data_IF_329333845842
#
_entry.id   IF_329333845842
#
_cell.length_a   1.000
_cell.length_b   1.000
_cell.length_c   1.000
_cell.angle_alpha   90.00
_cell.angle_beta   90.00
_cell.angle_gamma   90.00
#
_symmetry.space_group_name_H-M   'P 1'
#
loop_
_entity.id
_entity.type
_entity.pdbx_description
1 polymer ?
#
# COMPACT_ATOMS: atom_id res chain seq x y z
N UNK A 1 17.16 2.19 -12.11
CA UNK A 1 15.87 1.94 -11.02
C UNK A 1 14.50 1.59 -12.50
N UNK A 2 14.49 2.74 -13.06
CA UNK A 2 13.36 3.13 -13.62
C UNK A 2 13.19 2.23 -15.67
N UNK A 3 12.13 2.26 -15.41
CA UNK A 3 12.00 1.84 -17.20
C UNK A 3 12.85 2.51 -17.86
N UNK A 4 13.08 1.60 -18.94
CA UNK A 4 14.31 2.11 -19.64
C UNK A 4 13.61 2.58 -21.22
N UNK A 5 12.37 1.59 -21.62
CA UNK A 5 11.84 1.57 -22.65
C UNK A 5 11.27 3.15 -23.63
N UNK A 6 10.44 3.16 -24.66
CA UNK A 6 10.44 4.21 -25.15
C UNK A 6 8.57 4.61 -25.01
N UNK A 7 8.06 4.04 -24.48
CA UNK A 7 6.78 4.08 -23.49
C UNK A 7 7.08 4.86 -22.81
N UNK A 8 6.60 6.21 -22.35
CA UNK A 8 6.84 7.47 -21.77
C UNK A 8 5.71 7.20 -20.35
N UNK A 9 4.39 6.74 -20.24
CA UNK A 9 3.33 5.96 -19.53
C UNK A 9 3.92 5.02 -18.38
N UNK A 10 4.72 4.17 -19.51
CA UNK A 10 5.67 3.01 -18.31
C UNK A 10 6.23 3.69 -17.57
N UNK A 11 7.38 4.60 -18.49
CA UNK A 11 8.43 5.38 -17.15
C UNK A 11 7.73 6.60 -16.23
N UNK A 12 6.65 7.13 -16.63
CA UNK A 12 5.78 7.51 -15.46
C UNK A 12 5.35 6.55 -14.27
N UNK A 13 4.89 5.13 -14.48
CA UNK A 13 4.44 4.29 -13.67
C UNK A 13 5.77 3.82 -12.96
N UNK A 14 6.29 3.89 -13.59
CA UNK A 14 8.08 2.96 -12.54
C UNK A 14 8.33 4.21 -11.77
N UNK A 15 7.90 5.27 -11.81
CA UNK A 15 8.34 6.28 -10.81
C UNK A 15 7.41 6.24 -9.80
N UNK A 16 5.86 6.34 -10.53
CA UNK A 16 4.92 5.82 -9.40
C UNK A 16 4.99 5.05 -8.29
N UNK A 17 5.84 3.48 -8.49
CA UNK A 17 6.10 2.84 -8.25
C UNK A 17 7.40 3.10 -6.89
N UNK A 18 8.19 3.64 -7.44
CA UNK A 18 9.43 4.23 -6.66
C UNK A 18 9.09 4.78 -5.22
N UNK A 19 8.12 6.38 -6.01
CA UNK A 19 7.79 6.86 -4.93
C UNK A 19 6.87 6.14 -3.78
N UNK A 20 5.58 5.51 -4.28
CA UNK A 20 5.26 4.57 -3.94
C UNK A 20 5.72 3.87 -2.49
N UNK A 21 6.67 3.25 -3.30
CA UNK A 21 7.63 2.33 -2.28
C UNK A 21 8.23 2.81 -1.54
N UNK A 22 9.14 4.07 -1.64
CA UNK A 22 10.14 4.81 -0.63
C UNK A 22 8.62 5.66 0.12
N UNK A 23 7.31 5.94 0.14
CA UNK A 23 6.79 6.36 1.08
C UNK A 23 6.12 5.04 2.28
N UNK A 24 6.91 4.05 1.89
CA UNK A 24 5.94 3.35 2.62
C UNK A 24 7.22 3.41 4.09
N UNK A 25 8.38 3.41 3.88
CA UNK A 25 9.02 3.75 4.95
C UNK A 25 9.05 5.02 5.51
N UNK A 26 8.07 5.66 5.22
CA UNK A 26 7.73 6.72 6.63
C UNK A 26 6.51 6.51 7.66
N UNK A 27 5.86 5.05 7.32
CA UNK A 27 4.62 4.74 7.95
C UNK A 27 4.55 4.80 9.35
N UNK A 28 5.91 4.32 10.25
CA UNK A 28 6.35 4.51 11.89
C UNK A 28 6.01 6.20 12.04
N UNK A 29 6.60 7.22 11.00
CA UNK A 29 6.16 8.69 11.33
C UNK A 29 4.73 8.37 11.30
N UNK A 30 3.96 8.63 10.41
CA UNK A 30 2.61 8.65 10.28
C UNK A 30 1.99 7.79 11.71
N UNK A 31 2.47 6.47 11.92
CA UNK A 31 1.82 6.13 13.35
C UNK A 31 2.22 7.02 14.24
N UNK A 32 3.71 7.82 14.92
CA UNK A 32 3.44 8.31 16.16
C UNK A 32 2.76 9.82 16.05
N UNK A 33 2.46 10.35 14.77
CA UNK A 33 2.07 11.63 14.05
C UNK A 33 0.26 11.09 14.31
N UNK A 34 -0.67 10.17 14.33
CA UNK A 34 -1.75 9.78 13.72
C UNK A 34 -2.05 8.36 14.64
N UNK A 35 -1.82 8.45 15.85
CA UNK A 35 -1.78 7.19 16.75
C UNK A 35 -3.26 6.65 16.46
N UNK A 36 -4.07 7.40 16.61
CA UNK A 36 -5.68 7.45 16.52
C UNK A 36 -5.97 6.55 15.51
N UNK A 37 -5.43 7.19 14.34
CA UNK A 37 -5.57 6.46 13.19
C UNK A 37 -5.21 5.25 12.53
N UNK A 38 -4.39 5.12 13.21
CA UNK A 38 -3.15 3.51 12.75
C UNK A 38 -2.64 3.46 13.42
N UNK A 39 -2.68 3.35 15.25
CA UNK A 39 -2.09 2.54 16.12
C UNK A 39 -3.26 1.71 16.80
N UNK A 40 -3.30 0.55 16.60
CA UNK A 40 -4.75 -0.53 17.52
C UNK A 40 -4.22 -0.36 18.56
N UNK A 41 -5.37 -0.62 19.55
CA UNK A 41 -5.62 -0.62 20.90
C UNK A 41 -6.20 -2.05 21.41
N UNK A 42 -6.67 -2.70 20.99
CA UNK A 42 -7.30 -4.00 21.60
C UNK A 42 -6.76 -5.09 21.84
N UNK A 43 -6.75 -5.90 22.03
CA UNK A 43 -6.73 -5.63 23.87
C UNK A 43 -6.19 -4.85 24.51
N UNK A 44 -4.64 -4.67 24.07
CA UNK A 44 -3.49 -3.68 24.40
C UNK A 44 -3.24 -3.62 23.53
N UNK A 45 -2.45 -2.26 23.20
CA UNK A 45 -1.36 -1.71 21.99
C UNK A 45 -0.27 -2.97 22.83
N UNK A 46 0.14 -3.73 21.54
CA UNK A 46 1.12 -4.23 21.35
C UNK A 46 2.39 -4.29 20.11
N UNK A 47 3.44 -3.72 20.39
CA UNK A 47 4.18 -2.88 19.41
C UNK A 47 4.98 -4.17 18.63
N UNK A 48 5.13 -5.17 18.83
CA UNK A 48 5.44 -6.42 18.34
C UNK A 48 4.47 -6.97 17.35
N UNK A 49 3.40 -6.55 17.41
CA UNK A 49 2.00 -6.45 15.84
C UNK A 49 2.55 -5.47 15.12
N UNK A 50 2.56 -4.25 15.58
CA UNK A 50 2.82 -3.36 14.68
C UNK A 50 3.99 -3.73 14.28
N UNK A 51 5.13 -3.76 14.53
CA UNK A 51 6.06 -3.37 14.40
C UNK A 51 6.46 -5.35 12.72
N UNK A 52 5.81 -6.21 13.50
CA UNK A 52 5.20 -7.27 12.10
C UNK A 52 4.80 -6.77 10.54
N UNK A 53 3.58 -5.86 11.38
CA UNK A 53 2.83 -5.17 9.88
C UNK A 53 4.12 -4.19 9.12
N UNK A 54 4.39 -3.23 9.99
CA UNK A 54 5.44 -2.10 9.69
C UNK A 54 6.31 -3.10 8.50
N UNK A 55 7.30 -4.11 9.54
CA UNK A 55 8.40 -4.91 8.31
C UNK A 55 7.50 -5.50 6.97
N UNK A 56 6.27 -5.81 7.08
CA UNK A 56 5.65 -6.50 5.56
C UNK A 56 5.84 -5.28 4.73
N UNK A 57 5.36 -3.81 5.14
CA UNK A 57 5.21 -2.75 4.63
C UNK A 57 6.54 -2.10 4.04
N UNK A 58 7.28 -2.54 4.35
CA UNK A 58 8.68 -2.43 4.26
C UNK A 58 9.33 -3.55 2.96
N UNK A 59 9.00 -4.91 3.38
CA UNK A 59 9.06 -5.68 2.10
C UNK A 59 8.11 -5.42 0.86
N UNK A 60 7.41 -4.85 1.02
CA UNK A 60 6.51 -4.61 -0.13
C UNK A 60 6.96 -3.22 -1.03
N UNK A 61 7.77 -2.09 0.03
CA UNK A 61 8.51 -0.61 -0.36
C UNK A 61 9.51 -1.08 -0.95
N UNK A 62 10.26 -2.16 -0.86
CA UNK A 62 11.46 -2.89 -1.65
C UNK A 62 11.05 -3.25 -2.79
N UNK A 63 9.98 -4.23 -3.03
CA UNK A 63 9.35 -5.02 -3.91
C UNK A 63 9.20 -4.38 -4.82
N UNK A 64 8.56 -3.20 -4.71
CA UNK A 64 7.95 -1.99 -5.36
C UNK A 64 9.10 -1.35 -5.90
N UNK A 65 9.81 -1.06 -5.36
CA UNK A 65 11.04 -0.05 -6.25
C UNK A 65 12.15 -0.99 -7.08
N UNK A 66 12.49 -2.29 -6.57
CA UNK A 66 13.09 -3.65 -7.47
C UNK A 66 12.19 -4.09 -8.64
N UNK A 67 10.78 -3.68 -8.86
CA UNK A 67 9.77 -4.01 -9.66
C UNK A 67 9.77 -2.87 -10.81
N UNK A 68 10.07 -1.88 -10.03
CA UNK A 68 9.69 -0.30 -11.07
C UNK A 68 10.31 -0.42 -12.37
N UNK A 69 11.55 -1.19 -12.58
CA UNK A 69 12.77 -1.14 -13.58
C UNK A 69 11.62 -1.87 -14.99
N UNK A 70 10.67 -2.50 -14.58
CA UNK A 70 9.65 -3.55 -15.92
C UNK A 70 8.09 -3.57 -15.29
N UNK A 71 7.74 -2.73 -15.11
CA UNK A 71 6.25 -2.53 -14.02
C UNK A 71 5.58 -3.82 -14.79
N UNK A 72 5.41 -4.29 -16.27
CA UNK A 72 4.82 -5.43 -16.53
C UNK A 72 5.03 -6.62 -16.51
N UNK A 73 6.16 -6.55 -16.23
CA UNK A 73 7.17 -8.04 -15.87
C UNK A 73 6.74 -8.38 -14.50
N UNK A 74 6.93 -7.09 -13.58
CA UNK A 74 6.40 -7.29 -12.27
C UNK A 74 4.73 -7.02 -11.73
N UNK A 75 4.42 -7.07 -12.50
CA UNK A 75 2.77 -6.38 -12.07
C UNK A 75 1.91 -7.23 -11.16
N UNK A 76 2.72 -8.20 -10.65
CA UNK A 76 2.49 -9.22 -9.46
C UNK A 76 2.41 -8.70 -8.04
N UNK A 77 3.20 -7.21 -8.09
CA UNK A 77 3.68 -6.79 -6.69
C UNK A 77 2.38 -5.87 -6.45
N UNK A 78 2.22 -5.19 -7.82
CA UNK A 78 0.89 -4.90 -7.99
C UNK A 78 -0.49 -5.30 -7.74
N UNK A 79 -0.85 -6.18 -8.13
CA UNK A 79 -1.89 -7.57 -7.56
C UNK A 79 -1.59 -7.57 -6.47
N UNK A 80 -0.55 -7.94 -5.36
CA UNK A 80 -0.40 -8.35 -4.63
C UNK A 80 -0.81 -6.94 -3.69
N UNK A 81 -0.59 -5.61 -3.97
CA UNK A 81 -0.50 -4.67 -3.05
C UNK A 81 -2.58 -4.37 -3.36
N UNK A 82 -2.77 -4.75 -4.14
CA UNK A 82 -4.08 -4.64 -4.43
C UNK A 82 -5.01 -5.61 -3.84
N UNK A 83 -4.66 -6.95 -3.51
CA UNK A 83 -5.34 -8.30 -2.83
C UNK A 83 -4.83 -8.26 -1.59
N UNK A 84 -3.97 -7.64 -0.87
CA UNK A 84 -3.29 -7.44 0.23
C UNK A 84 -3.89 -6.16 0.91
N UNK A 85 -4.27 -5.04 0.09
CA UNK A 85 -5.08 -4.06 0.83
C UNK A 85 -6.55 -3.80 1.20
N UNK A 86 -7.30 -4.57 0.09
CA UNK A 86 -8.59 -5.66 0.02
C UNK A 86 -9.02 -6.55 1.59
N UNK A 87 -8.15 -6.96 1.56
CA UNK A 87 -8.10 -8.26 2.49
C UNK A 87 -7.73 -7.38 3.97
N UNK A 88 -6.79 -6.84 4.01
CA UNK A 88 -6.24 -6.18 5.03
C UNK A 88 -7.11 -4.90 5.68
N UNK A 89 -7.42 -4.32 4.77
CA UNK A 89 -8.83 -3.59 5.42
C UNK A 89 -9.80 -3.77 5.48
N UNK A 90 -10.40 -4.77 4.99
CA UNK A 90 -11.60 -5.56 5.41
C UNK A 90 -11.97 -6.36 6.60
N UNK A 91 -10.52 -7.28 6.93
CA UNK A 91 -10.49 -7.58 8.22
C UNK A 91 -10.46 -5.94 9.40
N UNK A 92 -10.32 -4.82 9.01
CA UNK A 92 -9.43 -3.80 9.92
C UNK A 92 -10.91 -3.59 9.97
N UNK A 93 -12.04 -3.20 9.11
CA UNK A 93 -13.12 -2.40 8.87
C UNK A 93 -14.03 -2.99 9.92
N UNK A 94 -14.15 -4.49 9.75
CA UNK A 94 -14.48 -5.61 10.70
C UNK A 94 -14.50 -5.04 11.97
N UNK A 95 -13.09 -5.10 12.17
CA UNK A 95 -12.73 -5.34 13.68
C UNK A 95 -13.13 -3.54 14.43
N UNK A 96 -12.69 -2.25 13.75
CA UNK A 96 -13.11 -1.10 13.70
C UNK A 96 -14.95 -0.77 13.90
N UNK A 97 -15.74 -1.58 13.24
CA UNK A 97 -16.80 -1.59 13.68
C UNK A 97 -17.39 -2.53 14.73
N UNK A 98 -16.60 -3.82 15.11
CA UNK A 98 -16.98 -4.16 16.00
C UNK A 98 -16.59 -4.53 17.67
N UNK A 99 -15.29 -3.28 17.46
CA UNK A 99 -14.97 -2.59 18.95
C UNK A 99 -15.23 -0.99 18.83
N UNK A 100 -15.82 -0.98 19.20
CA UNK A 100 -16.19 0.74 19.45
C UNK A 100 -15.24 1.65 19.88
N UNK A 101 -14.01 1.20 20.41
CA UNK A 101 -12.85 1.68 20.85
C UNK A 101 -11.97 1.91 19.44
N UNK A 102 -12.03 1.17 18.53
CA UNK A 102 -11.54 1.44 16.88
C UNK A 102 -11.54 1.66 15.85
N UNK A 103 -13.28 2.52 16.07
CA UNK A 103 -13.97 3.25 15.13
C UNK A 103 -13.05 4.35 14.48
N UNK A 104 -12.19 5.27 15.04
CA UNK A 104 -11.30 6.39 14.29
C UNK A 104 -10.81 5.73 13.31
N UNK A 105 -10.07 4.23 12.93
CA UNK A 105 -9.44 3.69 12.06
C UNK A 105 -10.14 3.44 10.59
N UNK A 106 -11.57 4.10 10.83
CA UNK A 106 -12.51 4.38 10.09
C UNK A 106 -12.39 5.35 8.83
N UNK A 107 -11.44 6.28 10.02
CA UNK A 107 -11.28 7.61 9.17
C UNK A 107 -9.87 7.84 8.76
N UNK A 108 -9.04 6.70 8.95
CA UNK A 108 -7.59 6.76 8.82
C UNK A 108 -6.92 5.84 7.52
N UNK A 109 -6.10 4.68 8.24
CA UNK A 109 -5.40 3.05 7.70
C UNK A 109 -6.91 2.82 6.96
N UNK A 110 -7.89 2.28 7.38
CA UNK A 110 -8.97 1.32 6.53
C UNK A 110 -9.27 2.09 5.28
N UNK A 111 -9.77 3.58 5.16
CA UNK A 111 -10.05 3.91 3.84
C UNK A 111 -8.82 4.51 2.65
N UNK A 112 -7.42 4.69 3.85
CA UNK A 112 -6.57 4.85 2.56
C UNK A 112 -6.15 3.64 1.95
N UNK A 113 -5.58 2.07 3.02
CA UNK A 113 -5.97 0.70 2.15
C UNK A 113 -7.15 0.53 1.01
N UNK A 114 -8.42 1.16 0.87
CA UNK A 114 -9.01 0.75 -0.08
C UNK A 114 -8.75 1.88 -0.94
N UNK A 115 -8.78 2.76 -1.01
CA UNK A 115 -7.83 3.89 -1.81
C UNK A 115 -6.77 3.39 -2.43
N UNK A 116 -6.26 3.28 -1.97
CA UNK A 116 -4.55 2.32 -2.68
C UNK A 116 -4.96 1.18 -3.07
N UNK A 117 -5.79 0.21 -3.57
CA UNK A 117 -6.54 -0.61 -4.00
C UNK A 117 -7.21 0.04 -5.16
N UNK A 118 -8.25 0.81 -5.11
CA UNK A 118 -8.64 1.31 -6.46
C UNK A 118 -7.89 2.40 -7.39
N UNK A 119 -6.90 2.48 -6.72
CA UNK A 119 -5.58 3.44 -7.47
C UNK A 119 -5.33 2.86 -8.13
N UNK A 120 -4.35 1.37 -8.14
CA UNK A 120 -3.53 0.47 -8.57
C UNK A 120 -4.68 -0.46 -9.43
N UNK A 121 -5.86 -0.38 -9.04
CA UNK A 121 -6.58 -1.25 -9.72
C UNK A 121 -7.32 -0.63 -10.83
N UNK A 122 -7.15 0.60 -11.25
CA UNK A 122 -7.62 1.31 -12.41
C UNK A 122 -6.45 1.65 -12.97
N UNK A 123 -5.02 1.93 -12.59
CA UNK A 123 -4.11 2.15 -13.28
C UNK A 123 -2.62 1.11 -13.30
N UNK A 124 -3.68 -0.01 -13.49
CA UNK A 124 -2.68 -1.30 -13.14
C UNK A 124 -1.68 -1.43 -14.57
N UNK A 125 -0.50 -1.52 -14.61
CA UNK A 125 0.35 -1.11 -15.04
C UNK A 125 0.44 -2.27 -17.21
N UNK A 126 -0.44 -3.34 -16.45
CA UNK A 126 -1.09 -3.89 -18.07
C UNK A 126 -2.09 -2.91 -18.67
N UNK A 127 -2.96 -2.44 -17.97
CA UNK A 127 -3.68 -1.55 -18.60
C UNK A 127 -2.93 -0.71 -18.73
N UNK A 128 -2.28 -0.01 -18.46
CA UNK A 128 -1.35 1.36 -18.71
C UNK A 128 -0.33 0.96 -19.91
N UNK A 129 0.61 -0.18 -20.27
CA UNK A 129 0.64 -0.54 -21.55
C UNK A 129 -0.34 -0.48 -22.46
N UNK A 130 -1.34 -1.05 -22.51
CA UNK A 130 -2.35 -1.30 -23.44
C UNK A 130 -2.91 0.16 -23.92
N UNK A 131 -3.12 0.64 -23.20
CA UNK A 131 -3.88 2.29 -23.55
C UNK A 131 -2.97 2.88 -24.60
N UNK A 132 -1.78 2.88 -23.71
CA UNK A 132 -0.44 3.51 -24.71
C UNK A 132 0.02 3.33 -26.08
N UNK A 133 0.19 1.89 -26.55
CA UNK A 133 0.18 1.07 -27.68
C UNK A 133 -0.74 1.09 -28.63
#
# INVERSE_FOLDING_TARGET
MLYQGDNGSLRTYSIVMVVFGVSLFGLPVVIELLPDLFRWHEPAVNLADERMIVSMYYAMGICFIMGAKDPVRNSIIVDYAIISSVLHGGVMAYYALTLETEMPHMWGDIPFLFAIAIFFGFYHPRKVARRSA
#
